data_IF_270316703434
#
_entry.id   IF_270316703434
#
_cell.length_a   1.000
_cell.length_b   1.000
_cell.length_c   1.000
_cell.angle_alpha   90.00
_cell.angle_beta   90.00
_cell.angle_gamma   90.00
#
_symmetry.space_group_name_H-M   'P 1'
#
loop_
_entity.id
_entity.type
_entity.pdbx_description
1 polymer ?
#
# COMPACT_ATOMS: atom_id res chain seq x y z
N UNK A 1 -8.34 20.97 -13.03
CA UNK A 1 -7.32 20.67 -13.54
C UNK A 1 -7.25 19.11 -11.95
N UNK A 2 -7.08 18.02 -12.96
CA UNK A 2 -7.14 16.69 -12.04
C UNK A 2 -5.65 16.00 -11.45
N UNK A 3 -5.00 15.94 -10.82
CA UNK A 3 -3.65 15.42 -11.08
C UNK A 3 -3.36 14.08 -11.07
N UNK A 4 -3.02 13.43 -11.31
CA UNK A 4 -2.40 11.83 -11.49
C UNK A 4 -2.99 10.99 -11.29
N UNK A 5 -4.14 10.24 -12.44
CA UNK A 5 -3.84 8.78 -12.28
C UNK A 5 -3.33 7.67 -12.92
N UNK A 6 -2.59 6.99 -12.22
CA UNK A 6 -1.75 5.55 -13.13
C UNK A 6 -3.29 5.21 -14.16
N UNK A 7 -2.82 5.37 -15.39
CA UNK A 7 -3.47 4.33 -16.11
C UNK A 7 -3.19 3.56 -17.10
N UNK A 8 -3.99 2.42 -17.62
CA UNK A 8 -3.88 1.03 -18.07
C UNK A 8 -4.48 1.24 -19.37
N UNK A 9 -3.77 1.45 -20.65
CA UNK A 9 -4.62 1.27 -21.75
C UNK A 9 -4.40 -0.01 -21.93
N UNK A 10 -5.60 -0.42 -22.55
CA UNK A 10 -6.31 -1.40 -23.36
C UNK A 10 -7.17 -1.17 -24.92
N UNK A 11 -5.71 -1.75 -25.68
CA UNK A 11 -7.13 -1.07 -26.91
C UNK A 11 -7.13 0.45 -27.23
N UNK A 12 -6.29 1.28 -27.24
CA UNK A 12 -6.19 2.71 -27.29
C UNK A 12 -7.60 3.43 -26.77
N UNK A 13 -7.98 3.19 -25.43
CA UNK A 13 -8.90 3.91 -24.64
C UNK A 13 -8.35 3.57 -23.38
N UNK A 14 -8.41 5.11 -22.81
CA UNK A 14 -7.90 4.95 -21.36
C UNK A 14 -9.32 4.76 -20.28
N UNK A 15 -8.75 4.40 -19.29
CA UNK A 15 -9.58 3.46 -18.27
C UNK A 15 -9.15 4.41 -17.04
N UNK A 16 -9.74 4.89 -15.82
CA UNK A 16 -9.90 5.66 -14.50
C UNK A 16 -9.76 4.15 -13.59
N UNK A 17 -8.73 3.82 -13.47
CA UNK A 17 -8.36 2.86 -12.14
C UNK A 17 -9.32 2.15 -11.58
N UNK A 18 -10.71 3.16 -10.84
CA UNK A 18 -12.11 2.48 -10.65
C UNK A 18 -13.04 1.87 -11.05
N UNK A 19 -13.07 1.37 -12.43
CA UNK A 19 -13.56 1.08 -13.14
C UNK A 19 -13.31 -0.31 -14.20
N UNK A 20 -12.49 -0.84 -13.84
CA UNK A 20 -12.05 -1.81 -14.29
C UNK A 20 -12.22 -3.01 -13.98
N UNK A 21 -13.70 -3.47 -14.42
CA UNK A 21 -13.99 -5.18 -14.05
C UNK A 21 -13.44 -5.70 -15.34
N UNK A 22 -12.44 -6.66 -15.26
CA UNK A 22 -12.36 -7.71 -16.07
C UNK A 22 -13.08 -8.24 -16.85
N UNK A 23 -13.40 -7.60 -18.15
CA UNK A 23 -14.56 -8.69 -18.85
C UNK A 23 -13.59 -9.88 -19.08
N UNK A 24 -14.75 -11.08 -19.37
CA UNK A 24 -13.60 -12.26 -19.52
C UNK A 24 -13.18 -12.72 -21.04
N UNK A 25 -12.96 -11.88 -21.62
CA UNK A 25 -12.51 -12.26 -23.10
C UNK A 25 -11.74 -10.77 -23.94
N UNK A 26 -10.83 -11.33 -23.71
CA UNK A 26 -9.68 -10.41 -24.38
C UNK A 26 -8.23 -11.47 -24.69
N UNK A 27 -8.18 -11.95 -25.69
CA UNK A 27 -6.49 -12.20 -25.57
C UNK A 27 -5.57 -11.64 -26.03
N UNK A 28 -4.49 -12.11 -25.28
CA UNK A 28 -3.03 -11.73 -25.52
C UNK A 28 -3.15 -10.08 -26.27
N UNK A 29 -2.53 -9.12 -25.26
CA UNK A 29 -2.42 -7.62 -25.18
C UNK A 29 -1.41 -7.24 -24.28
N UNK A 30 -0.28 -6.43 -25.03
CA UNK A 30 0.96 -5.73 -23.99
C UNK A 30 0.03 -4.76 -23.32
N UNK A 31 0.57 -4.44 -22.12
CA UNK A 31 0.27 -3.24 -21.21
C UNK A 31 1.37 -2.15 -21.38
N UNK A 32 0.98 -1.01 -22.02
CA UNK A 32 1.94 0.28 -21.23
C UNK A 32 1.07 0.95 -20.67
N UNK A 33 1.93 1.16 -19.02
CA UNK A 33 1.74 2.32 -18.39
C UNK A 33 2.76 3.27 -18.89
N UNK A 34 1.60 4.27 -18.74
CA UNK A 34 2.72 5.53 -19.05
C UNK A 34 2.20 6.78 -18.03
N UNK A 35 3.48 7.86 -17.55
CA UNK A 35 3.03 8.33 -16.33
C UNK A 35 3.74 9.54 -17.84
N UNK A 36 2.80 10.56 -18.12
CA UNK A 36 2.38 11.39 -18.71
C UNK A 36 2.79 12.67 -18.11
N UNK A 37 3.87 13.75 -18.86
CA UNK A 37 4.24 15.30 -18.25
C UNK A 37 3.65 16.19 -19.47
N UNK A 38 2.79 16.82 -18.54
CA UNK A 38 1.70 17.95 -19.25
C UNK A 38 2.00 19.32 -20.09
N UNK A 39 2.44 18.58 -21.01
CA UNK A 39 3.06 20.02 -22.30
C UNK A 39 1.86 19.44 -23.86
N UNK A 40 1.23 20.33 -24.11
CA UNK A 40 0.35 20.31 -25.53
C UNK A 40 -0.80 19.45 -25.51
N UNK A 41 -1.73 19.82 -25.51
CA UNK A 41 -2.75 19.73 -26.70
C UNK A 41 -3.72 21.41 -26.17
N UNK A 42 -4.02 22.04 -27.89
CA UNK A 42 -4.87 23.22 -27.91
C UNK A 42 -5.66 22.87 -28.44
N UNK A 43 -7.00 23.93 -27.68
CA UNK A 43 -8.09 24.41 -28.42
C UNK A 43 -9.57 23.16 -28.42
N UNK A 44 -10.80 23.68 -28.43
CA UNK A 44 -11.45 24.71 -28.71
C UNK A 44 -12.95 24.64 -27.58
N UNK A 45 -13.55 25.93 -27.26
CA UNK A 45 -14.34 25.48 -26.12
C UNK A 45 -15.83 25.01 -26.65
N UNK A 46 -16.33 24.64 -25.30
CA UNK A 46 -17.78 24.40 -25.06
C UNK A 46 -18.24 25.22 -23.55
N UNK A 47 -19.07 26.14 -24.18
CA UNK A 47 -19.51 26.87 -22.54
C UNK A 47 -20.12 25.81 -21.58
N UNK A 48 -19.16 25.88 -20.49
CA UNK A 48 -19.81 25.71 -19.02
C UNK A 48 -20.40 26.75 -18.32
N UNK A 49 -21.41 26.67 -18.02
CA UNK A 49 -22.18 27.86 -17.32
C UNK A 49 -21.33 27.91 -16.01
N UNK A 50 -20.65 29.15 -15.22
CA UNK A 50 -20.48 29.60 -14.44
C UNK A 50 -20.75 28.64 -12.58
N UNK A 51 -20.07 27.66 -12.42
CA UNK A 51 -20.72 26.97 -11.10
C UNK A 51 -19.31 27.96 -10.50
N UNK A 52 -20.04 28.60 -9.76
CA UNK A 52 -19.48 29.39 -8.45
C UNK A 52 -18.40 28.44 -7.99
N UNK A 53 -17.29 28.90 -7.71
CA UNK A 53 -15.92 28.21 -6.93
C UNK A 53 -16.50 28.37 -5.53
N UNK A 54 -16.62 27.05 -5.09
CA UNK A 54 -16.65 26.35 -3.63
C UNK A 54 -15.61 26.74 -2.90
N UNK A 55 -14.99 27.36 -2.21
CA UNK A 55 -14.37 27.27 -1.09
C UNK A 55 -14.03 26.55 -1.10
N UNK A 56 -13.49 25.13 -0.58
CA UNK A 56 -13.76 24.10 0.25
C UNK A 56 -12.29 24.09 1.28
N UNK A 57 -13.07 24.61 2.30
CA UNK A 57 -12.80 24.56 3.96
C UNK A 57 -12.84 23.31 4.01
N UNK A 58 -11.69 22.73 3.84
CA UNK A 58 -11.85 20.95 4.50
C UNK A 58 -10.22 20.69 5.23
N UNK A 59 -9.76 21.69 5.33
CA UNK A 59 -7.80 21.22 6.32
C UNK A 59 -7.77 20.44 7.08
N UNK A 60 -8.68 20.31 7.70
CA UNK A 60 -8.77 20.30 9.09
C UNK A 60 -9.51 18.55 9.60
N UNK A 61 -9.08 17.62 8.76
CA UNK A 61 -9.80 15.64 9.38
C UNK A 61 -8.33 15.18 10.24
N UNK A 62 -8.16 15.20 11.01
CA UNK A 62 -7.31 14.61 11.70
C UNK A 62 -8.01 13.33 12.92
N UNK A 63 -6.58 12.38 13.54
CA UNK A 63 -7.59 12.24 15.04
C UNK A 63 -8.76 12.68 15.46
N UNK A 64 -7.82 13.24 16.15
CA UNK A 64 -8.91 14.39 17.15
C UNK A 64 -10.20 14.41 16.83
N UNK A 65 -10.36 15.22 15.32
CA UNK A 65 -11.32 15.32 14.78
C UNK A 65 -12.33 14.23 14.61
N UNK A 66 -11.59 13.02 14.35
CA UNK A 66 -12.91 11.81 13.85
C UNK A 66 -13.05 11.28 15.39
N UNK A 67 -11.81 11.42 16.41
CA UNK A 67 -12.68 10.37 17.65
C UNK A 67 -13.41 11.55 18.51
N UNK A 68 -13.77 12.86 17.80
CA UNK A 68 -14.48 13.86 18.91
C UNK A 68 -15.97 13.44 18.17
N UNK A 69 -16.29 12.59 17.25
CA UNK A 69 -17.35 12.67 16.42
C UNK A 69 -18.59 11.23 17.11
N UNK A 70 -19.97 11.95 17.95
CA UNK A 70 -20.50 11.08 18.33
C UNK A 70 -21.04 9.89 17.76
N UNK A 71 -21.59 10.28 16.18
CA UNK A 71 -21.52 9.40 15.40
C UNK A 71 -20.76 9.53 13.90
N UNK A 72 -21.01 8.52 13.15
CA UNK A 72 -19.95 8.60 11.79
C UNK A 72 -20.48 9.52 10.64
N UNK A 73 -19.59 10.96 10.50
CA UNK A 73 -20.12 11.64 9.54
C UNK A 73 -20.70 10.95 7.69
N UNK A 74 -20.94 11.60 7.20
CA UNK A 74 -22.30 11.28 5.88
C UNK A 74 -21.23 10.81 4.93
N UNK A 75 -20.07 11.18 5.16
CA UNK A 75 -18.57 11.44 4.14
C UNK A 75 -17.96 10.36 4.40
N UNK A 76 -18.04 9.34 5.60
CA UNK A 76 -17.39 8.43 5.83
C UNK A 76 -18.29 7.15 5.80
N UNK A 77 -19.26 7.24 5.26
CA UNK A 77 -20.90 6.18 5.44
C UNK A 77 -20.03 5.60 4.22
N UNK A 78 -19.95 3.90 3.98
CA UNK A 78 -19.72 3.02 2.67
C UNK A 78 -21.23 2.69 2.49
N UNK A 79 -20.98 2.23 1.06
CA UNK A 79 -22.45 1.53 0.66
C UNK A 79 -22.46 0.49 1.16
N UNK A 80 -23.94 -0.21 1.77
CA UNK A 80 -24.38 -1.03 2.32
C UNK A 80 -24.05 -2.58 1.70
N UNK A 81 -24.00 -2.44 0.54
CA UNK A 81 -22.81 -3.76 -0.29
C UNK A 81 -21.84 -4.11 -0.16
N UNK A 82 -20.95 -2.85 0.38
CA UNK A 82 -19.42 -3.17 0.75
C UNK A 82 -19.31 -3.73 1.96
N UNK A 83 -20.49 -3.45 3.05
CA UNK A 83 -20.31 -3.08 4.70
C UNK A 83 -20.90 -5.12 5.38
N UNK A 84 -20.60 -5.90 4.17
CA UNK A 84 -20.62 -7.58 4.42
C UNK A 84 -19.86 -7.93 5.15
N UNK A 85 -20.10 -8.37 7.07
CA UNK A 85 -19.41 -8.93 7.75
C UNK A 85 -18.37 -9.86 7.24
N UNK A 86 -16.79 -10.12 7.39
CA UNK A 86 -15.92 -11.19 7.57
C UNK A 86 -16.38 -12.48 8.81
N UNK A 87 -16.61 -13.62 8.92
CA UNK A 87 -16.86 -14.55 10.06
C UNK A 87 -15.98 -15.59 10.58
N UNK A 88 -14.76 -15.89 9.28
CA UNK A 88 -13.95 -16.68 9.21
C UNK A 88 -12.50 -16.28 8.83
N UNK A 89 -11.63 -16.88 9.69
CA UNK A 89 -10.32 -16.28 9.25
C UNK A 89 -9.67 -17.36 8.40
N UNK A 90 -9.19 -16.21 7.15
CA UNK A 90 -8.22 -16.35 6.36
C UNK A 90 -7.12 -17.78 6.53
N UNK A 91 -7.02 -18.88 6.07
CA UNK A 91 -5.99 -20.16 6.20
C UNK A 91 -4.91 -19.53 5.33
N UNK A 92 -4.01 -18.46 5.32
CA UNK A 92 -3.15 -18.54 4.34
C UNK A 92 -1.52 -19.01 4.56
N UNK A 93 -1.21 -19.38 3.75
CA UNK A 93 -0.40 -19.98 4.35
C UNK A 93 0.95 -19.31 5.19
N UNK A 94 1.54 -19.51 6.40
CA UNK A 94 2.62 -19.04 7.08
C UNK A 94 4.03 -20.00 7.22
N UNK A 95 4.72 -18.71 6.40
CA UNK A 95 6.04 -19.39 5.48
C UNK A 95 7.29 -19.04 6.50
N UNK A 96 8.06 -19.85 6.85
CA UNK A 96 8.95 -19.97 7.70
C UNK A 96 10.34 -19.71 6.27
N UNK A 97 10.91 -18.51 6.61
CA UNK A 97 12.08 -17.71 5.64
C UNK A 97 13.93 -18.13 6.48
N UNK A 98 13.60 -18.84 7.44
CA UNK A 98 14.98 -19.05 8.06
C UNK A 98 15.48 -20.29 7.05
N UNK A 99 14.98 -21.13 6.83
CA UNK A 99 15.73 -22.09 5.52
C UNK A 99 15.97 -21.60 4.64
N UNK A 100 15.04 -20.42 3.77
CA UNK A 100 15.69 -19.78 2.80
C UNK A 100 16.73 -19.29 3.18
N UNK A 101 17.00 -18.22 3.96
CA UNK A 101 18.17 -17.60 4.26
C UNK A 101 19.41 -18.63 4.97
N UNK A 102 19.39 -19.96 5.06
CA UNK A 102 20.16 -20.84 5.14
C UNK A 102 20.66 -21.49 3.82
N UNK A 103 19.86 -21.60 3.09
CA UNK A 103 19.93 -21.96 1.41
C UNK A 103 19.80 -23.94 1.34
N UNK A 104 18.89 -23.94 2.77
CA UNK A 104 18.52 -25.22 2.61
C UNK A 104 17.04 -25.24 1.29
N UNK A 105 17.44 -25.71 -0.08
CA UNK A 105 16.81 -26.19 -1.60
C UNK A 105 15.81 -26.52 -1.09
N UNK A 106 15.61 -27.83 -0.48
CA UNK A 106 14.44 -28.62 -0.61
C UNK A 106 13.05 -27.57 0.57
N UNK A 107 13.72 -26.93 1.71
CA UNK A 107 12.58 -25.89 1.57
C UNK A 107 12.25 -25.07 1.36
N UNK A 108 12.74 -24.69 0.21
CA UNK A 108 13.17 -23.48 -0.81
C UNK A 108 11.83 -23.84 -1.36
N UNK A 109 12.17 -24.81 -1.85
CA UNK A 109 11.32 -25.45 -2.87
C UNK A 109 9.76 -25.84 -2.38
N UNK A 110 9.54 -26.32 -1.41
CA UNK A 110 8.27 -26.44 -0.41
C UNK A 110 7.69 -25.05 -0.19
N UNK A 111 8.36 -24.10 0.22
CA UNK A 111 8.15 -22.61 0.25
C UNK A 111 7.38 -21.82 -0.65
N UNK A 112 8.14 -22.53 -2.25
CA UNK A 112 7.56 -22.00 -3.19
C UNK A 112 6.49 -22.34 -3.78
N UNK A 113 5.96 -24.03 -3.40
CA UNK A 113 4.60 -24.76 -3.50
C UNK A 113 3.80 -24.18 -3.01
N UNK A 114 3.60 -23.66 -1.74
CA UNK A 114 2.90 -22.95 -0.35
C UNK A 114 2.23 -21.56 -1.39
N UNK A 115 3.59 -20.67 -1.26
CA UNK A 115 3.22 -19.40 -2.08
C UNK A 115 2.64 -19.51 -3.22
N UNK A 116 2.81 -19.92 -4.16
CA UNK A 116 2.13 -20.55 -5.35
C UNK A 116 0.58 -20.31 -5.60
N UNK A 117 0.22 -21.33 -4.53
CA UNK A 117 -1.10 -21.93 -4.25
C UNK A 117 -1.92 -21.25 -3.92
N UNK A 118 -1.47 -19.71 -2.95
CA UNK A 118 -1.74 -19.04 -2.21
C UNK A 118 -1.81 -17.56 -3.25
N UNK A 119 -0.86 -17.77 -3.87
CA UNK A 119 -0.74 -16.77 -5.52
C UNK A 119 -1.81 -17.08 -6.04
N UNK A 120 -1.95 -18.12 -6.32
CA UNK A 120 -3.19 -18.52 -7.62
C UNK A 120 -4.36 -18.39 -7.57
N UNK A 121 -4.82 -18.34 -6.06
CA UNK A 121 -5.87 -18.11 -5.42
C UNK A 121 -5.98 -16.82 -5.12
N UNK A 122 -5.49 -16.34 -4.01
CA UNK A 122 -6.16 -15.11 -3.28
C UNK A 122 -5.08 -14.06 -3.13
N UNK A 123 -3.67 -14.40 -3.18
CA UNK A 123 -2.37 -13.52 -3.92
C UNK A 123 -2.15 -13.15 -2.44
N UNK A 124 -2.37 -13.56 -1.07
CA UNK A 124 -2.21 -13.82 0.24
C UNK A 124 -0.93 -14.65 1.30
N UNK A 125 -0.27 -14.36 1.81
CA UNK A 125 0.61 -15.33 2.63
C UNK A 125 1.36 -14.44 3.41
N UNK A 126 1.90 -15.19 4.73
CA UNK A 126 2.84 -14.33 5.62
C UNK A 126 4.04 -15.32 5.51
N UNK A 127 4.86 -13.84 6.16
CA UNK A 127 6.61 -14.71 6.35
C UNK A 127 6.82 -14.73 7.81
N UNK A 128 7.40 -15.63 8.18
CA UNK A 128 7.73 -15.80 10.10
C UNK A 128 9.69 -15.93 9.83
N UNK A 129 10.56 -15.42 10.79
CA UNK A 129 11.67 -15.38 10.53
C UNK A 129 12.01 -14.72 9.66
N UNK A 130 11.64 -13.85 9.22
CA UNK A 130 11.92 -12.85 8.12
C UNK A 130 13.54 -12.04 7.72
N UNK A 131 14.08 -12.12 9.17
CA UNK A 131 15.03 -11.19 9.24
C UNK A 131 14.80 -9.58 9.02
N UNK A 132 14.22 -9.16 9.57
CA UNK A 132 13.59 -7.53 9.77
C UNK A 132 13.62 -7.60 11.09
N UNK A 133 14.82 -6.71 12.32
CA UNK A 133 14.88 -6.67 13.71
C UNK A 133 13.46 -6.24 14.02
N UNK A 134 13.28 -6.91 14.94
CA UNK A 134 11.78 -6.88 15.77
C UNK A 134 11.96 -5.57 17.13
N UNK A 135 13.23 -5.36 16.99
CA UNK A 135 13.64 -3.87 17.83
C UNK A 135 13.35 -2.70 16.88
N UNK A 136 13.62 -2.70 15.95
CA UNK A 136 13.61 -1.75 14.60
C UNK A 136 12.08 -1.86 14.38
N UNK A 137 11.30 -2.90 13.78
CA UNK A 137 9.88 -3.05 13.97
C UNK A 137 9.06 -2.07 15.20
N UNK A 138 9.71 -2.35 16.55
CA UNK A 138 9.25 -1.68 17.71
C UNK A 138 9.42 -0.17 17.77
N UNK A 139 10.84 0.33 17.07
CA UNK A 139 11.23 1.59 17.15
C UNK A 139 9.98 2.56 16.26
N UNK A 140 9.85 1.96 14.97
CA UNK A 140 9.03 2.34 13.86
C UNK A 140 7.76 2.40 14.63
N UNK A 141 7.28 1.61 15.10
CA UNK A 141 5.89 1.91 15.98
C UNK A 141 5.62 2.67 16.86
N UNK A 142 6.97 3.07 17.43
CA UNK A 142 7.11 4.14 18.44
C UNK A 142 7.11 5.64 18.06
N UNK A 143 7.95 5.50 16.97
CA UNK A 143 7.71 6.83 16.23
C UNK A 143 6.33 6.95 15.71
N UNK A 144 5.50 6.02 14.93
CA UNK A 144 4.24 6.02 14.49
C UNK A 144 3.19 6.75 15.28
N UNK A 145 3.28 6.24 16.43
CA UNK A 145 2.72 6.62 17.61
C UNK A 145 2.87 7.79 18.22
N UNK A 146 4.05 8.14 18.10
CA UNK A 146 4.69 9.63 18.69
C UNK A 146 3.71 10.35 17.66
N UNK A 147 4.15 10.20 16.31
CA UNK A 147 3.84 11.68 15.52
C UNK A 147 2.44 11.65 15.56
N UNK A 148 1.23 10.61 15.17
CA UNK A 148 0.19 10.75 15.50
C UNK A 148 -0.65 11.12 16.40
N UNK A 149 0.14 11.10 17.57
CA UNK A 149 -0.26 12.01 18.72
C UNK A 149 0.02 13.26 19.09
N UNK A 150 0.71 13.81 17.72
CA UNK A 150 1.21 15.06 17.64
C UNK A 150 -0.17 16.25 17.15
N UNK A 151 -0.21 17.67 17.55
CA UNK A 151 -1.11 18.40 17.51
C UNK A 151 -1.33 18.47 15.91
N UNK A 152 -2.63 18.11 15.35
CA UNK A 152 -2.77 18.52 13.97
C UNK A 152 -2.06 19.54 13.13
N UNK A 153 -1.77 20.75 13.26
CA UNK A 153 -0.83 21.73 12.94
C UNK A 153 0.50 21.14 12.68
N UNK A 154 1.39 20.32 13.68
CA UNK A 154 2.38 19.77 13.53
C UNK A 154 2.36 18.83 12.20
N UNK A 155 1.63 18.15 12.46
CA UNK A 155 1.18 16.56 11.23
C UNK A 155 1.07 17.70 9.81
N UNK A 156 -0.04 18.23 10.16
CA UNK A 156 0.12 19.60 8.15
C UNK A 156 1.59 19.58 7.82
N UNK A 157 2.56 19.86 8.75
CA UNK A 157 3.50 20.26 7.72
C UNK A 157 4.65 19.37 7.27
N UNK A 158 4.28 17.84 7.22
CA UNK A 158 4.44 16.94 6.54
C UNK A 158 3.44 17.02 5.06
N UNK A 159 2.58 17.89 4.97
CA UNK A 159 1.60 18.02 3.42
C UNK A 159 2.26 19.18 2.71
N UNK A 160 2.91 20.29 4.03
CA UNK A 160 3.40 21.59 3.01
C UNK A 160 4.96 21.11 2.31
N UNK A 161 5.42 20.31 2.56
CA UNK A 161 6.52 19.65 1.37
C UNK A 161 6.16 19.77 0.07
N UNK A 162 4.93 19.66 -0.26
CA UNK A 162 4.62 18.96 -1.59
C UNK A 162 5.00 19.69 -2.79
N UNK A 163 5.65 20.99 -2.74
CA UNK A 163 5.95 22.60 -3.88
C UNK A 163 7.33 21.79 -4.42
N UNK A 164 7.84 20.81 -4.25
CA UNK A 164 9.01 20.58 -4.44
C UNK A 164 9.57 18.81 -5.20
N UNK A 165 9.55 18.84 -6.10
CA UNK A 165 10.18 17.45 -6.68
C UNK A 165 10.15 16.13 -5.80
N UNK A 166 9.34 15.07 -6.41
CA UNK A 166 9.55 13.79 -6.41
C UNK A 166 10.07 12.79 -4.88
N UNK A 167 10.48 13.19 -3.79
CA UNK A 167 10.78 12.81 -2.87
C UNK A 167 9.69 13.55 -1.82
N UNK A 168 8.58 13.19 -1.48
CA UNK A 168 7.79 14.06 -0.29
C UNK A 168 7.18 13.09 0.84
N UNK A 169 8.00 14.07 1.67
CA UNK A 169 7.03 13.17 2.77
C UNK A 169 5.30 13.54 2.62
N UNK A 170 4.28 13.23 3.04
CA UNK A 170 3.01 13.52 3.08
C UNK A 170 2.02 13.26 4.13
N UNK A 171 1.70 13.57 4.78
CA UNK A 171 0.32 13.54 5.69
C UNK A 171 -0.50 13.61 5.10
N UNK A 172 -1.78 12.36 5.53
CA UNK A 172 -2.96 12.51 4.76
C UNK A 172 -4.30 12.28 6.11
N UNK A 173 -5.27 12.86 6.40
CA UNK A 173 -6.44 12.62 7.28
C UNK A 173 -7.42 11.98 6.06
N UNK A 174 -7.54 10.73 6.18
CA UNK A 174 -9.48 10.48 5.57
C UNK A 174 -8.85 10.46 4.32
N UNK A 175 -7.80 10.82 3.72
CA UNK A 175 -7.65 10.74 2.26
C UNK A 175 -8.55 12.31 1.88
N UNK A 176 -8.79 12.89 2.15
CA UNK A 176 -9.80 14.44 2.40
C UNK A 176 -9.68 14.90 0.92
N UNK A 177 -7.96 14.79 0.72
CA UNK A 177 -7.51 15.70 -0.39
C UNK A 177 -8.10 14.98 -1.84
N UNK A 178 -8.23 13.91 -1.60
CA UNK A 178 -8.33 13.08 -2.92
C UNK A 178 -10.15 12.37 -2.92
N UNK A 179 -10.92 12.43 -2.08
CA UNK A 179 -12.08 11.78 -2.04
C UNK A 179 -12.81 12.50 -1.16
N UNK A 180 -14.32 12.71 -1.72
CA UNK A 180 -15.25 14.33 -1.10
C UNK A 180 -16.44 12.85 -0.19
N UNK A 181 -16.47 11.38 -0.53
CA UNK A 181 -17.22 10.20 -0.39
C UNK A 181 -16.75 9.46 -0.06
N UNK A 182 -17.13 8.09 0.76
CA UNK A 182 -16.49 7.41 1.38
C UNK A 182 -14.96 7.43 1.46
N UNK A 183 -15.24 7.89 2.95
CA UNK A 183 -14.00 8.65 3.27
C UNK A 183 -13.30 7.58 4.45
N UNK A 184 -11.96 6.96 3.74
CA UNK A 184 -11.59 6.22 5.09
C UNK A 184 -11.29 6.84 6.29
N UNK A 185 -11.94 5.87 7.20
CA UNK A 185 -11.40 6.00 9.07
C UNK A 185 -10.00 5.94 9.75
N UNK A 186 -9.26 6.92 8.71
CA UNK A 186 -7.78 6.76 9.34
C UNK A 186 -6.63 8.00 9.17
N UNK A 187 -5.55 8.19 10.03
CA UNK A 187 -4.85 8.57 9.54
C UNK A 187 -3.61 8.14 8.50
N UNK A 188 -3.10 9.30 7.89
CA UNK A 188 -1.39 7.94 6.73
C UNK A 188 -0.44 9.16 7.12
N UNK A 189 0.51 8.38 7.17
CA UNK A 189 2.09 9.44 6.68
C UNK A 189 2.75 8.24 6.07
N UNK A 190 3.31 8.90 4.78
CA UNK A 190 3.45 8.11 3.63
C UNK A 190 4.65 8.42 3.18
N UNK A 191 5.99 8.15 2.77
CA UNK A 191 7.12 8.58 2.25
C UNK A 191 7.66 7.46 1.03
N UNK A 192 8.54 8.13 0.45
CA UNK A 192 9.31 7.20 -0.75
C UNK A 192 10.52 6.53 0.00
N UNK A 193 11.19 5.36 -0.43
CA UNK A 193 12.78 4.90 -0.39
C UNK A 193 13.11 4.84 -1.24
N UNK A 194 14.44 5.19 -1.59
CA UNK A 194 15.25 4.92 -2.89
C UNK A 194 17.11 4.99 -2.28
N UNK A 195 17.42 3.30 -2.35
CA UNK A 195 18.46 3.33 -2.32
C UNK A 195 19.66 3.95 -3.64
N UNK A 196 19.39 5.60 -3.89
CA UNK A 196 20.18 6.16 -4.62
C UNK A 196 20.76 7.08 -3.66
N UNK A 197 22.03 7.24 -4.08
CA UNK A 197 22.81 8.07 -3.29
C UNK A 197 22.55 9.58 -3.70
N UNK A 198 21.77 9.88 -5.13
CA UNK A 198 22.00 11.15 -5.57
C UNK A 198 20.42 11.74 -5.03
N UNK A 199 19.14 10.94 -4.46
CA UNK A 199 18.37 11.51 -3.96
C UNK A 199 18.45 11.64 -2.26
N UNK A 200 17.52 12.81 -2.06
CA UNK A 200 17.29 12.76 -0.23
C UNK A 200 17.32 11.28 0.52
N UNK A 201 17.88 11.36 1.86
CA UNK A 201 17.87 9.86 2.12
C UNK A 201 16.67 10.62 2.92
N UNK A 202 15.85 9.56 3.42
CA UNK A 202 14.70 9.65 4.58
C UNK A 202 15.34 10.61 5.84
N UNK A 203 16.37 10.36 6.39
CA UNK A 203 16.78 10.94 7.30
C UNK A 203 16.64 12.59 6.82
N UNK A 204 17.24 12.93 5.81
CA UNK A 204 17.00 14.89 5.30
C UNK A 204 15.74 14.50 5.28
N UNK A 205 14.50 13.71 4.48
CA UNK A 205 13.03 14.24 3.93
C UNK A 205 12.66 14.20 5.69
N UNK A 206 12.95 13.79 6.81
CA UNK A 206 11.97 13.94 7.66
C UNK A 206 12.26 15.69 8.49
N UNK A 207 13.86 15.54 8.60
CA UNK A 207 14.37 16.85 8.99
C UNK A 207 14.09 18.27 8.66
N UNK A 208 14.02 17.98 6.55
CA UNK A 208 13.49 18.44 6.30
C UNK A 208 11.91 19.60 6.30
N UNK A 209 11.11 18.23 6.26
CA UNK A 209 9.60 18.53 6.39
C UNK A 209 9.23 19.08 7.94
N UNK A 210 10.04 18.28 8.59
CA UNK A 210 9.42 18.29 10.24
C UNK A 210 10.43 19.02 11.29
N UNK A 211 11.51 18.92 11.21
CA UNK A 211 12.83 20.15 12.04
C UNK A 211 13.57 18.62 12.43
N UNK A 212 14.53 19.35 13.27
CA UNK A 212 15.44 18.36 13.24
C UNK A 212 15.42 17.28 14.38
N UNK A 213 13.96 17.58 15.20
CA UNK A 213 13.79 16.63 16.12
C UNK A 213 12.83 15.49 16.06
N UNK A 214 12.80 15.18 14.36
CA UNK A 214 12.51 14.37 13.85
C UNK A 214 13.46 13.42 12.95
N UNK A 215 14.70 13.32 13.47
CA UNK A 215 15.82 13.04 12.65
C UNK A 215 15.79 11.35 13.38
N UNK A 216 15.89 11.03 14.67
CA UNK A 216 16.00 9.73 15.12
C UNK A 216 14.58 8.75 14.34
N UNK A 217 13.55 9.72 14.06
CA UNK A 217 12.19 9.13 13.49
C UNK A 217 12.62 8.64 11.87
N UNK A 218 13.74 9.51 11.18
CA UNK A 218 13.72 9.67 9.92
C UNK A 218 14.89 8.21 9.57
N UNK A 219 15.82 8.10 11.08
CA UNK A 219 17.02 7.20 10.70
C UNK A 219 16.21 5.99 11.15
N UNK A 220 15.28 5.49 11.87
CA UNK A 220 14.67 4.20 12.32
C UNK A 220 13.62 3.96 10.88
N UNK A 221 13.02 4.70 10.50
CA UNK A 221 12.68 4.29 8.97
C UNK A 221 13.69 3.96 7.98
N UNK A 222 14.43 5.04 8.00
CA UNK A 222 15.63 4.65 6.89
C UNK A 222 16.30 3.24 7.34
N UNK A 223 16.57 2.42 8.72
CA UNK A 223 16.92 1.38 8.93
C UNK A 223 15.68 0.24 8.31
N UNK A 224 14.53 1.00 8.42
CA UNK A 224 13.69 -0.12 8.49
C UNK A 224 12.96 -0.36 7.15
N UNK A 225 13.31 0.57 6.18
CA UNK A 225 13.04 0.40 4.56
C UNK A 225 14.37 -0.36 3.96
N UNK A 226 15.57 -0.13 4.61
CA UNK A 226 16.76 -1.10 3.81
C UNK A 226 16.36 -2.77 4.54
N UNK A 227 15.55 -3.22 5.89
CA UNK A 227 15.36 -4.35 6.31
C UNK A 227 14.39 -4.68 5.27
N UNK A 228 13.08 -3.69 4.75
CA UNK A 228 12.18 -4.05 4.33
C UNK A 228 12.71 -5.02 2.54
N UNK A 229 13.26 -3.89 2.25
CA UNK A 229 14.19 -3.70 0.42
C UNK A 229 14.42 -5.05 0.80
N UNK A 230 15.40 -5.55 1.84
CA UNK A 230 16.30 -6.59 1.34
C UNK A 230 15.29 -8.00 1.59
N UNK A 231 14.34 -8.03 2.35
CA UNK A 231 13.37 -9.16 2.33
C UNK A 231 12.39 -8.98 1.29
N UNK A 232 11.85 -8.28 0.89
CA UNK A 232 11.65 -8.00 -0.31
C UNK A 232 11.76 -8.54 -2.03
N UNK A 233 13.58 -8.10 -1.85
CA UNK A 233 14.37 -9.32 -2.68
C UNK A 233 14.50 -10.44 -3.04
N UNK A 234 14.41 -11.04 -1.25
CA UNK A 234 14.12 -12.19 -0.89
C UNK A 234 12.87 -12.98 -1.54
N UNK A 235 11.74 -12.16 -1.06
CA UNK A 235 10.85 -12.78 -1.22
C UNK A 235 10.11 -12.84 -3.00
N UNK A 236 10.80 -11.75 -3.71
CA UNK A 236 10.95 -11.89 -5.04
C UNK A 236 11.61 -13.04 -6.05
N UNK A 237 12.78 -13.65 -4.56
CA UNK A 237 12.94 -14.95 -5.61
C UNK A 237 12.71 -16.15 -5.44
N UNK A 238 11.88 -16.67 -4.16
CA UNK A 238 10.71 -17.22 -4.11
C UNK A 238 9.37 -17.32 -4.86
N UNK A 239 9.33 -15.62 -4.72
CA UNK A 239 8.38 -15.63 -6.38
C UNK A 239 8.98 -16.14 -7.62
N UNK A 240 9.78 -15.81 -8.03
CA UNK A 240 10.21 -16.44 -9.41
C UNK A 240 10.46 -17.85 -9.56
N UNK A 241 10.96 -18.78 -8.49
CA UNK A 241 10.77 -20.07 -7.86
C UNK A 241 9.68 -21.17 -8.29
N UNK A 242 8.85 -20.28 -7.47
CA UNK A 242 7.84 -20.59 -7.47
C UNK A 242 6.57 -20.29 -8.82
N UNK A 243 7.03 -19.59 -9.54
CA UNK A 243 6.46 -19.64 -10.77
C UNK A 243 7.18 -20.14 -12.26
N UNK A 244 8.46 -21.03 -11.77
CA UNK A 244 9.45 -21.31 -12.70
C UNK A 244 10.30 -20.96 -13.38
N UNK A 245 10.37 -19.68 -13.44
CA UNK A 245 11.55 -18.49 -14.14
C UNK A 245 12.62 -18.81 -13.37
N UNK A 246 13.39 -17.86 -13.61
CA UNK A 246 15.20 -17.69 -13.76
C UNK A 246 14.97 -17.31 -11.90
N UNK A 247 15.78 -18.06 -10.81
CA UNK A 247 15.23 -17.92 -9.28
C UNK A 247 15.68 -16.05 -9.15
N UNK A 248 16.87 -15.36 -10.69
CA UNK A 248 17.17 -14.04 -9.61
C UNK A 248 16.32 -13.01 -10.18
N UNK A 249 15.36 -13.55 -11.51
CA UNK A 249 14.33 -12.87 -12.61
C UNK A 249 13.92 -11.68 -12.05
N UNK A 250 13.00 -11.86 -11.03
CA UNK A 250 12.30 -10.75 -10.29
C UNK A 250 13.04 -9.88 -9.26
N UNK A 251 13.99 -10.37 -8.69
CA UNK A 251 15.16 -10.03 -8.04
C UNK A 251 15.57 -8.59 -8.28
N UNK A 252 16.36 -9.47 -9.51
CA UNK A 252 17.18 -8.17 -10.64
C UNK A 252 16.21 -7.43 -11.35
N UNK A 253 14.58 -7.52 -11.43
CA UNK A 253 13.94 -6.48 -11.95
C UNK A 253 13.86 -5.17 -10.52
N UNK A 254 13.60 -6.00 -9.44
CA UNK A 254 13.24 -5.02 -8.39
C UNK A 254 14.35 -4.60 -7.55
N UNK A 255 15.68 -4.61 -7.52
CA UNK A 255 16.61 -4.45 -6.81
C UNK A 255 16.88 -2.84 -7.27
N UNK A 256 17.02 -2.04 -8.34
CA UNK A 256 17.20 -0.75 -8.65
C UNK A 256 15.31 -0.10 -8.63
N UNK A 257 14.86 -0.91 -8.22
CA UNK A 257 13.12 0.02 -8.11
C UNK A 257 13.48 0.64 -6.68
N UNK A 258 12.07 1.45 -6.49
CA UNK A 258 11.67 2.51 -5.63
C UNK A 258 10.81 1.92 -4.39
N UNK A 259 10.84 2.12 -3.60
CA UNK A 259 9.61 1.83 -3.19
C UNK A 259 8.92 2.97 -1.79
N UNK A 260 7.39 2.76 -1.32
CA UNK A 260 6.62 3.85 -0.84
C UNK A 260 6.50 2.90 0.57
N UNK A 261 7.01 3.67 1.63
CA UNK A 261 6.25 3.42 2.95
C UNK A 261 4.92 4.13 3.88
N UNK A 262 4.32 3.75 3.80
CA UNK A 262 2.96 4.30 4.60
C UNK A 262 2.55 3.86 6.04
N UNK A 263 3.00 4.63 7.09
CA UNK A 263 1.87 3.78 8.22
C UNK A 263 0.69 4.60 8.37
N UNK A 264 -0.10 3.51 8.75
CA UNK A 264 -1.41 4.29 9.05
C UNK A 264 -2.13 4.07 10.50
N UNK A 265 -2.73 4.91 10.70
CA UNK A 265 -3.46 4.88 12.18
C UNK A 265 -4.84 4.86 12.14
N UNK A 266 -5.63 4.39 12.67
CA UNK A 266 -6.38 4.30 12.35
C UNK A 266 -7.41 4.23 14.01
N UNK A 267 -8.25 5.48 14.54
CA UNK A 267 -8.54 5.57 15.35
C UNK A 267 -10.03 4.86 15.55
N UNK A 268 -10.59 4.65 17.04
CA UNK A 268 -11.97 3.98 17.46
C UNK A 268 -12.60 4.52 16.70
N UNK A 269 -13.85 3.94 16.32
CA UNK A 269 -14.94 4.55 15.50
C UNK A 269 -16.24 4.23 16.28
N UNK A 270 -16.98 5.21 16.62
CA UNK A 270 -18.19 4.74 17.28
C UNK A 270 -19.13 3.94 16.56
N UNK A 271 -19.31 4.18 15.56
CA UNK A 271 -20.08 3.24 14.56
C UNK A 271 -19.29 2.28 13.49
N UNK A 272 -18.68 1.00 13.59
CA UNK A 272 -17.23 0.56 13.28
C UNK A 272 -18.44 -0.23 11.90
N UNK A 273 -19.17 -0.76 12.01
CA UNK A 273 -20.03 -1.42 10.86
C UNK A 273 -20.44 -0.38 9.72
N UNK A 274 -20.58 1.10 9.51
CA UNK A 274 -20.62 2.03 8.67
C UNK A 274 -19.40 2.41 8.17
N UNK A 275 -18.12 2.20 8.11
CA UNK A 275 -17.25 2.96 7.80
C UNK A 275 -16.05 1.59 7.44
N UNK A 276 -15.18 1.87 6.16
CA UNK A 276 -13.63 1.03 6.91
C UNK A 276 -12.58 2.14 6.96
N UNK A 277 -11.71 1.59 7.72
CA UNK A 277 -10.16 2.35 7.69
C UNK A 277 -9.40 2.46 6.06
N UNK A 278 -9.88 1.31 5.24
CA UNK A 278 -9.44 1.23 3.90
C UNK A 278 -10.41 0.45 3.22
N UNK A 279 -11.16 0.82 2.32
CA UNK A 279 -12.22 0.24 1.97
C UNK A 279 -11.76 -1.36 1.13
N UNK A 280 -12.39 -1.83 0.55
CA UNK A 280 -12.19 -2.68 -0.98
C UNK A 280 -11.34 -2.65 -1.87
N UNK A 281 -10.06 -2.85 -2.17
CA UNK A 281 -8.93 -2.63 -3.15
C UNK A 281 -8.53 -3.41 -3.51
N UNK A 282 -7.12 -3.59 -4.67
CA UNK A 282 -6.03 -4.33 -4.74
C UNK A 282 -5.12 -2.95 -4.73
N UNK A 283 -3.67 -3.52 -4.70
CA UNK A 283 -2.39 -2.66 -4.44
C UNK A 283 -2.15 -2.48 -6.24
N UNK A 284 -2.12 -1.20 -6.58
CA UNK A 284 -1.64 -0.63 -7.87
C UNK A 284 -0.13 -1.12 -7.86
N UNK A 285 0.31 -1.36 -6.78
CA UNK A 285 2.09 -1.98 -6.85
C UNK A 285 2.20 -3.24 -7.13
N UNK A 286 4.26 -3.43 -6.88
CA UNK A 286 4.56 -4.91 -7.40
C UNK A 286 3.97 -6.03 -6.25
N UNK A 287 4.42 -5.38 -4.88
CA UNK A 287 4.10 -6.05 -3.92
C UNK A 287 4.14 -5.46 -2.59
N UNK A 288 3.52 -5.74 -1.57
CA UNK A 288 3.03 -5.40 -0.24
C UNK A 288 3.45 -6.35 1.00
N UNK A 289 4.75 -5.56 1.70
CA UNK A 289 4.79 -6.12 2.48
C UNK A 289 4.18 -5.51 4.01
N UNK A 290 3.40 -5.89 4.90
CA UNK A 290 2.90 -5.61 6.15
C UNK A 290 3.30 -6.18 7.25
N UNK A 291 3.33 -5.44 7.89
CA UNK A 291 3.29 -5.61 9.33
C UNK A 291 2.23 -4.93 10.13
N UNK A 292 1.46 -5.75 11.33
CA UNK A 292 0.35 -4.80 11.70
C UNK A 292 0.30 -5.32 12.93
N UNK A 293 -0.10 -4.40 14.20
CA UNK A 293 -0.37 -4.59 15.22
C UNK A 293 -1.06 -5.93 16.14
N UNK A 294 -1.74 -5.99 17.31
CA UNK A 294 -2.33 -7.34 18.02
C UNK A 294 -4.02 -6.68 17.56
N UNK A 295 -4.20 -5.51 17.30
CA UNK A 295 -5.78 -5.25 16.92
C UNK A 295 -6.49 -6.21 16.00
N UNK A 296 -5.53 -6.21 14.64
CA UNK A 296 -6.35 -6.92 13.67
C UNK A 296 -7.06 -6.18 12.98
N UNK A 297 -8.53 -6.51 12.20
CA UNK A 297 -8.63 -5.67 10.80
C UNK A 297 -8.54 -5.69 9.39
N UNK A 298 -7.07 -6.46 9.08
CA UNK A 298 -6.88 -6.39 7.99
C UNK A 298 -8.30 -7.65 7.61
N UNK A 299 -8.54 -7.82 6.26
CA UNK A 299 -9.39 -8.60 5.83
C UNK A 299 -9.23 -8.65 4.41
N UNK A 300 -8.71 -9.91 3.86
CA UNK A 300 -8.49 -10.79 2.29
C UNK A 300 -10.46 -11.45 1.78
N UNK A 301 -10.46 -10.68 0.61
CA UNK A 301 -11.25 -11.38 -0.36
C UNK A 301 -10.98 -12.97 -0.76
N UNK A 302 -11.40 -14.28 -0.39
CA UNK A 302 -11.03 -15.46 -0.76
C UNK A 302 -12.36 -16.33 -1.22
N UNK A 303 -12.45 -17.37 -2.01
CA UNK A 303 -13.34 -18.24 -2.07
C UNK A 303 -14.54 -17.32 -1.79
N UNK A 304 -14.81 -16.29 -2.89
CA UNK A 304 -15.78 -15.26 -2.87
C UNK A 304 -16.40 -14.52 -1.35
N UNK A 305 -15.52 -14.54 -0.38
CA UNK A 305 -16.04 -14.46 0.83
C UNK A 305 -14.83 -13.32 1.24
N UNK A 306 -15.30 -12.49 2.33
CA UNK A 306 -14.38 -11.73 2.81
C UNK A 306 -13.61 -12.73 4.40
N UNK A 307 -12.31 -12.75 4.34
CA UNK A 307 -12.18 -13.55 5.54
C UNK A 307 -10.74 -12.77 6.59
N UNK A 308 -10.52 -13.14 7.76
CA UNK A 308 -10.14 -12.54 8.40
C UNK A 308 -8.21 -12.49 8.53
N UNK A 309 -7.43 -12.11 8.31
CA UNK A 309 -6.20 -12.41 8.26
C UNK A 309 -5.64 -12.17 9.79
N UNK A 310 -5.11 -13.26 10.58
CA UNK A 310 -4.99 -13.12 11.82
C UNK A 310 -3.74 -12.20 12.20
N UNK A 311 -3.79 -11.61 13.04
CA UNK A 311 -2.41 -10.53 13.42
C UNK A 311 -1.52 -11.32 14.05
N UNK A 312 -0.42 -11.47 13.88
CA UNK A 312 0.67 -11.70 14.43
C UNK A 312 1.94 -10.75 14.74
N UNK A 313 2.62 -10.77 15.90
CA UNK A 313 3.79 -10.13 16.15
C UNK A 313 5.27 -10.42 15.34
N UNK A 314 5.07 -11.48 15.24
CA UNK A 314 6.38 -12.67 14.66
C UNK A 314 6.41 -12.70 13.04
N UNK A 315 5.36 -11.87 12.35
CA UNK A 315 4.92 -12.00 10.81
C UNK A 315 4.91 -11.30 10.09
N UNK A 316 5.08 -11.29 9.03
CA UNK A 316 4.59 -9.98 7.93
C UNK A 316 3.61 -10.58 7.00
N UNK A 317 2.75 -10.06 6.99
CA UNK A 317 1.94 -10.02 5.81
C UNK A 317 2.54 -9.96 4.31
N UNK A 318 2.16 -10.45 3.07
CA UNK A 318 2.35 -10.26 1.76
C UNK A 318 1.34 -10.70 0.76
N UNK A 319 1.14 -9.27 0.17
CA UNK A 319 -0.03 -9.15 -1.08
C UNK A 319 0.76 -9.10 -2.09
N UNK A 320 -0.04 -9.89 -3.06
CA UNK A 320 0.39 -9.29 -4.79
C UNK A 320 -0.53 -8.62 -5.20
N UNK A 321 -0.04 -7.55 -6.15
CA UNK A 321 -0.69 -6.20 -6.62
C UNK A 321 -0.66 -6.18 -8.01
N UNK A 322 -1.10 -5.77 -8.44
CA UNK A 322 -1.65 -5.31 -9.98
C UNK A 322 -0.38 -5.00 -10.79
N UNK A 323 0.44 -4.66 -10.79
CA UNK A 323 2.11 -4.92 -11.07
C UNK A 323 2.42 -6.01 -11.77
N UNK A 324 2.76 -6.74 -10.15
CA UNK A 324 3.33 -8.22 -10.19
C UNK A 324 1.61 -9.40 -11.22
N UNK A 325 0.83 -9.27 -10.97
CA UNK A 325 -0.42 -9.55 -11.33
C UNK A 325 0.02 -9.54 -13.33
N UNK A 326 0.37 -8.32 -13.63
CA UNK A 326 0.59 -7.81 -15.37
C UNK A 326 2.11 -8.90 -15.43
N UNK A 327 2.97 -8.78 -14.31
CA UNK A 327 4.98 -9.54 -14.89
C UNK A 327 4.14 -11.19 -14.67
N UNK A 328 3.17 -11.46 -14.64
CA UNK A 328 3.19 -12.79 -14.35
C UNK A 328 2.12 -13.07 -15.65
N UNK A 329 1.46 -12.26 -16.48
CA UNK A 329 0.60 -12.61 -17.33
C UNK A 329 -0.82 -13.06 -16.54
N UNK A 330 -1.11 -12.07 -15.43
CA UNK A 330 -2.55 -12.87 -15.14
C UNK A 330 -2.29 -14.11 -14.02
N UNK A 331 -1.13 -15.19 -13.83
CA UNK A 331 -0.95 -16.04 -13.27
C UNK A 331 -1.61 -15.73 -11.48
N UNK A 332 -0.74 -14.91 -11.18
CA UNK A 332 -1.19 -14.71 -9.69
C UNK A 332 -2.21 -13.58 -9.56
N UNK A 333 -2.73 -13.64 -8.38
CA UNK A 333 -4.28 -12.42 -8.34
C UNK A 333 -3.48 -11.47 -7.65
N UNK A 334 -3.72 -10.61 -7.82
CA UNK A 334 -3.82 -9.06 -7.04
C UNK A 334 -4.67 -9.27 -5.87
N UNK A 335 -4.13 -8.98 -4.77
CA UNK A 335 -4.86 -9.19 -3.24
C UNK A 335 -5.65 -8.41 -3.14
N UNK A 336 -7.18 -8.67 -3.02
CA UNK A 336 -8.41 -7.52 -2.89
C UNK A 336 -8.51 -7.62 -1.13
N UNK A 337 -8.23 -6.53 -1.12
CA UNK A 337 -8.44 -6.18 0.60
C UNK A 337 -9.20 -5.45 1.11
N UNK A 338 -8.95 -4.97 2.29
CA UNK A 338 -9.34 -4.42 2.97
C UNK A 338 -9.21 -4.19 4.52
N UNK A 339 -9.68 -2.64 5.08
CA UNK A 339 -9.23 -2.87 6.76
C UNK A 339 -9.95 -2.38 7.30
N UNK A 340 -11.47 -2.64 8.39
CA UNK A 340 -12.24 -2.77 8.89
C UNK A 340 -11.56 -2.10 10.42
N UNK A 341 -12.64 -1.56 10.91
CA UNK A 341 -12.48 -0.63 12.28
C UNK A 341 -12.97 -0.56 13.22
N UNK A 342 -12.96 -0.64 14.44
CA UNK A 342 -13.60 -1.05 15.78
C UNK A 342 -13.74 0.02 16.89
N UNK A 343 -14.29 -0.31 17.68
CA UNK A 343 -14.90 0.92 18.74
C UNK A 343 -13.74 1.20 19.52
N UNK A 344 -13.25 -0.10 20.13
CA UNK A 344 -12.54 0.02 21.55
C UNK A 344 -11.09 0.85 21.43
N UNK A 345 -10.44 -0.56 20.38
CA UNK A 345 -9.10 0.20 20.41
C UNK A 345 -8.46 1.01 19.11
N UNK A 346 -7.58 1.77 18.80
CA UNK A 346 -6.57 2.63 17.86
C UNK A 346 -6.03 1.27 17.38
N UNK A 347 -5.83 1.08 15.79
CA UNK A 347 -5.54 0.26 15.14
C UNK A 347 -4.11 0.83 14.26
N UNK A 348 -2.87 -0.04 14.37
CA UNK A 348 -1.40 0.68 13.60
C UNK A 348 -1.25 -0.72 12.45
N UNK A 349 -0.78 0.11 11.49
CA UNK A 349 -0.29 -0.84 10.77
C UNK A 349 1.08 -0.05 10.12
N UNK A 350 2.41 -0.90 9.53
CA UNK A 350 2.91 -0.65 8.86
C UNK A 350 3.38 -1.38 7.56
N UNK A 351 3.16 -0.32 6.42
CA UNK A 351 2.81 -1.07 4.95
C UNK A 351 4.16 -0.66 4.17
N UNK A 352 5.02 -1.37 3.50
CA UNK A 352 6.17 -1.12 2.53
C UNK A 352 5.52 -1.90 0.97
N UNK A 353 5.33 -0.58 0.29
CA UNK A 353 5.31 -1.36 -1.11
C UNK A 353 6.42 -1.16 -2.03
N UNK A 354 6.95 -2.38 -2.70
CA UNK A 354 7.86 -3.22 -3.58
C UNK A 354 7.20 -1.99 -5.18
N UNK A 355 8.25 -1.49 -5.36
CA UNK A 355 7.97 -0.54 -7.37
C UNK A 355 8.81 -1.14 -7.90
N UNK A 356 8.90 -1.34 -9.16
CA UNK A 356 9.79 -1.31 -9.94
C UNK A 356 10.65 0.43 -10.36
N UNK A 357 11.56 0.31 -11.19
CA UNK A 357 11.69 1.63 -11.68
C UNK A 357 11.09 2.26 -12.62
N UNK A 358 11.21 3.75 -12.03
CA UNK A 358 9.67 4.18 -12.56
C UNK A 358 9.86 4.11 -14.72
N UNK A 359 10.79 3.71 -14.82
CA UNK A 359 10.78 3.66 -16.88
C UNK A 359 10.79 2.45 -16.85
N UNK A 360 11.25 1.61 -16.41
CA UNK A 360 10.75 -0.18 -16.70
C UNK A 360 9.74 -0.38 -17.29
N UNK A 361 9.83 -0.69 -18.71
CA UNK A 361 8.61 -1.72 -18.87
C UNK A 361 7.83 -3.03 -17.93
N UNK A 362 6.87 -2.68 -17.62
CA UNK A 362 6.08 -3.70 -17.11
C UNK A 362 5.15 -4.66 -18.45
N UNK A 363 6.34 -6.64 -18.23
CA UNK A 363 6.05 -7.24 -19.36
C UNK A 363 6.09 -8.61 -18.85
N UNK A 364 5.28 -9.56 -19.01
CA UNK A 364 5.43 -10.78 -18.77
C UNK A 364 6.96 -11.18 -18.92
N UNK A 365 7.96 -12.41 -18.93
CA UNK A 365 8.95 -12.96 -19.21
C UNK A 365 8.51 -13.44 -20.72
N UNK A 366 9.48 -13.36 -21.23
CA UNK A 366 9.49 -14.26 -22.50
C UNK A 366 9.70 -16.05 -21.94
N UNK A 367 8.91 -16.78 -22.64
CA UNK A 367 8.36 -18.36 -22.80
C UNK A 367 10.31 -19.06 -23.30
#
# INVERSE_FOLDING_TARGET
MIPNNLIIACNGSLLPIFNATLSPSCPTSTYTVFLMDSTHLLSSPLEIQDQTLVDHHNSSIGSSFLQNQTNVPKEFLWPKVDLVNAHQELLEPLVDLERFFRGDELAIQQSAKVIRAACLTHGCFQVINHGVDSHLINAAYYHLNRFFHLPLSHKLRARRATTAGLNTLSYSGAHSDRFSSNLPWKETLTFRFHENPKESSVVDLFKSSLGDDFEEMGITYQKYCEGMKSLALAVMEILAISLGVDRLHYKNYFQDGGSIMRCNYYPPCPEPGLTFGTGPHCDATSLTILHQDEVGGLEIFANNKWQIVRPRQDALVINIGETFTALTNGRYKSCLHRAVVNSERARKSLVYFVCPREDKVVRPPED
#
